data_IF_111970910299
#
_entry.id   IF_111970910299
#
_cell.length_a   1.000
_cell.length_b   1.000
_cell.length_c   1.000
_cell.angle_alpha   90.00
_cell.angle_beta   90.00
_cell.angle_gamma   90.00
#
_symmetry.space_group_name_H-M   'P 1'
#
loop_
_entity.id
_entity.type
_entity.pdbx_description
1 polymer ?
#
# COMPACT_ATOMS: atom_id res chain seq x y z
N UNK A 1 20.63 7.53 -32.34
CA UNK A 1 20.29 6.11 -32.44
C UNK A 1 21.05 5.26 -31.32
N UNK A 2 21.05 5.42 -30.45
CA UNK A 2 21.75 5.01 -29.09
C UNK A 2 21.02 3.34 -28.77
N UNK A 3 21.18 2.22 -30.09
CA UNK A 3 20.87 1.04 -30.08
C UNK A 3 21.32 0.55 -28.43
N UNK A 4 20.92 -0.29 -27.36
CA UNK A 4 21.23 -1.12 -26.55
C UNK A 4 22.11 -2.23 -26.86
N UNK A 5 23.31 -2.18 -26.79
CA UNK A 5 24.41 -3.52 -26.95
C UNK A 5 23.13 -4.70 -26.38
N UNK A 6 23.23 -5.46 -27.31
CA UNK A 6 22.26 -6.81 -27.26
C UNK A 6 22.79 -7.76 -26.07
N UNK A 7 22.18 -8.08 -25.20
CA UNK A 7 22.79 -8.60 -24.34
C UNK A 7 23.44 -9.75 -24.50
N UNK A 8 24.15 -10.15 -23.53
CA UNK A 8 25.50 -11.19 -23.84
C UNK A 8 24.57 -12.33 -23.61
N UNK A 9 24.94 -13.76 -24.28
CA UNK A 9 24.26 -14.94 -24.93
C UNK A 9 24.73 -15.47 -23.85
N UNK A 10 24.35 -16.04 -22.62
CA UNK A 10 24.24 -17.02 -21.39
C UNK A 10 25.19 -18.42 -22.07
N UNK A 11 24.81 -18.81 -23.17
CA UNK A 11 25.58 -20.12 -23.39
C UNK A 11 26.69 -20.21 -23.55
N UNK A 12 27.51 -19.30 -23.38
CA UNK A 12 29.01 -19.09 -23.63
C UNK A 12 29.86 -18.41 -22.01
N UNK A 13 28.90 -18.08 -21.32
CA UNK A 13 29.45 -17.43 -19.94
C UNK A 13 30.22 -18.29 -19.83
N UNK A 14 31.70 -18.46 -19.28
CA UNK A 14 32.57 -19.58 -18.41
C UNK A 14 32.08 -19.55 -17.08
N UNK A 15 31.36 -18.52 -15.87
CA UNK A 15 31.01 -18.80 -15.06
C UNK A 15 29.62 -18.69 -14.73
N UNK A 16 28.80 -19.03 -15.42
CA UNK A 16 27.38 -19.59 -15.37
C UNK A 16 27.14 -21.28 -15.40
N UNK A 17 27.00 -22.07 -14.53
CA UNK A 17 26.54 -23.54 -15.19
C UNK A 17 25.22 -23.42 -15.66
N UNK A 18 25.01 -24.84 -15.97
CA UNK A 18 24.24 -24.53 -17.09
C UNK A 18 22.31 -24.57 -16.45
N UNK A 19 22.19 -24.20 -14.84
CA UNK A 19 21.22 -24.33 -14.30
C UNK A 19 21.24 -22.59 -14.21
N UNK A 20 22.28 -21.71 -14.77
CA UNK A 20 21.97 -20.05 -14.33
C UNK A 20 22.47 -19.32 -13.44
N UNK A 21 23.21 -20.72 -12.79
CA UNK A 21 24.28 -20.02 -11.15
C UNK A 21 25.46 -19.68 -11.46
N UNK A 22 25.96 -18.96 -10.75
CA UNK A 22 27.56 -17.67 -10.59
C UNK A 22 28.07 -19.11 -9.49
N UNK A 23 29.04 -19.39 -9.66
CA UNK A 23 29.89 -20.24 -8.86
C UNK A 23 29.93 -19.20 -7.30
N UNK A 24 30.39 -19.36 -6.42
CA UNK A 24 30.24 -18.76 -4.67
C UNK A 24 31.84 -17.93 -5.12
N UNK A 25 31.54 -16.73 -5.36
CA UNK A 25 32.82 -15.79 -5.12
C UNK A 25 33.35 -15.30 -6.78
N UNK A 26 32.28 -15.13 -8.05
CA UNK A 26 32.01 -14.24 -9.10
C UNK A 26 30.93 -13.51 -8.98
N UNK A 27 31.43 -12.17 -8.70
CA UNK A 27 30.58 -11.25 -8.16
C UNK A 27 29.05 -11.63 -8.94
N UNK A 28 27.61 -11.44 -7.94
CA UNK A 28 26.50 -12.11 -8.28
C UNK A 28 25.93 -11.05 -9.87
N UNK A 29 25.38 -10.92 -10.68
CA UNK A 29 24.99 -10.29 -11.51
C UNK A 29 23.79 -9.42 -10.81
N UNK A 30 23.69 -8.11 -10.83
CA UNK A 30 22.73 -6.94 -10.00
C UNK A 30 21.64 -7.60 -9.25
N UNK A 31 22.22 -8.32 -8.14
CA UNK A 31 20.92 -9.01 -7.68
C UNK A 31 20.36 -7.77 -6.89
N UNK A 32 19.93 -7.02 -7.41
CA UNK A 32 19.16 -5.65 -6.82
C UNK A 32 17.55 -5.74 -7.47
N UNK A 33 17.33 -6.50 -8.10
CA UNK A 33 16.00 -6.85 -9.06
C UNK A 33 15.19 -7.67 -8.13
N UNK A 34 15.50 -8.42 -7.06
CA UNK A 34 14.70 -9.29 -6.49
C UNK A 34 13.74 -8.89 -5.36
N UNK A 35 13.78 -7.21 -5.11
CA UNK A 35 13.19 -6.64 -3.64
C UNK A 35 12.01 -5.45 -4.61
N UNK A 36 11.68 -5.39 -6.02
CA UNK A 36 10.82 -4.56 -6.53
C UNK A 36 9.40 -5.00 -5.66
N UNK A 37 8.90 -4.97 -4.67
CA UNK A 37 7.86 -5.65 -4.06
C UNK A 37 7.84 -5.33 -2.53
N UNK A 38 8.92 -5.41 -1.85
CA UNK A 38 8.46 -5.43 -0.58
C UNK A 38 8.49 -3.76 0.01
N UNK A 39 8.67 -2.74 -0.70
CA UNK A 39 8.41 -1.34 -0.32
C UNK A 39 6.71 -0.80 -0.63
N UNK A 40 6.02 -2.07 -0.07
CA UNK A 40 4.60 -1.08 0.25
C UNK A 40 4.16 -0.94 1.67
N UNK A 41 4.49 0.80 1.32
CA UNK A 41 4.47 1.01 2.85
C UNK A 41 3.09 1.28 3.39
N UNK A 42 2.56 0.77 4.56
CA UNK A 42 1.56 0.35 5.06
C UNK A 42 0.90 1.74 4.71
N UNK A 43 -0.43 1.66 3.73
CA UNK A 43 -1.27 2.71 3.99
C UNK A 43 -1.79 3.01 5.48
N UNK A 44 -1.26 4.25 5.72
CA UNK A 44 -1.44 4.75 6.67
C UNK A 44 -3.20 4.59 7.22
N UNK A 45 -3.82 4.38 8.01
CA UNK A 45 -4.96 3.86 8.25
C UNK A 45 -4.89 5.62 8.78
N UNK A 46 -5.90 6.79 8.57
CA UNK A 46 -6.58 8.18 9.71
C UNK A 46 -6.93 7.66 10.62
N UNK A 47 -5.70 8.16 11.94
CA UNK A 47 -6.12 7.91 12.78
C UNK A 47 -7.10 8.60 13.54
N UNK A 48 -8.01 9.37 12.94
CA UNK A 48 -8.67 10.56 13.31
C UNK A 48 -10.22 10.06 13.05
N UNK A 49 -10.27 8.93 12.62
CA UNK A 49 -11.79 8.34 12.11
C UNK A 49 -12.40 7.98 13.08
N UNK A 50 -11.62 7.49 14.39
CA UNK A 50 -12.32 6.89 15.00
C UNK A 50 -12.94 8.43 16.49
N UNK A 51 -12.58 9.14 16.54
CA UNK A 51 -13.29 10.62 17.42
C UNK A 51 -14.02 11.64 16.43
N UNK A 52 -13.93 11.44 15.01
CA UNK A 52 -14.59 11.99 14.13
C UNK A 52 -15.88 11.33 14.33
N UNK A 53 -15.79 9.81 13.57
CA UNK A 53 -17.15 8.97 13.77
C UNK A 53 -17.97 9.06 15.21
N UNK A 54 -17.38 9.11 16.42
CA UNK A 54 -18.67 9.35 17.83
C UNK A 54 -18.50 11.09 17.74
N UNK A 55 -17.78 11.57 17.38
CA UNK A 55 -18.41 13.14 17.26
C UNK A 55 -19.82 13.46 16.42
N UNK A 56 -19.79 12.68 15.14
CA UNK A 56 -20.89 12.81 14.17
C UNK A 56 -22.17 11.92 14.87
N UNK A 57 -21.81 10.96 15.44
CA UNK A 57 -22.51 10.10 16.08
C UNK A 57 -23.10 11.42 17.32
N UNK A 58 -22.58 11.22 18.11
CA UNK A 58 -23.51 12.21 19.18
C UNK A 58 -23.78 13.21 18.56
N UNK A 59 -23.50 14.21 17.79
CA UNK A 59 -24.20 15.36 17.40
C UNK A 59 -25.77 14.95 16.31
N UNK A 60 -25.55 13.87 15.81
CA UNK A 60 -26.69 12.96 14.90
C UNK A 60 -28.13 12.78 16.62
N UNK A 61 -27.23 11.70 17.41
CA UNK A 61 -28.08 11.40 18.71
C UNK A 61 -28.59 12.45 19.13
N UNK A 62 -28.06 13.72 19.91
CA UNK A 62 -28.29 14.97 19.82
C UNK A 62 -29.48 15.66 19.28
N UNK A 63 -29.20 16.01 17.38
CA UNK A 63 -30.33 16.29 17.11
C UNK A 63 -31.65 15.80 16.74
N UNK A 64 -31.98 14.13 16.93
CA UNK A 64 -32.89 13.54 16.63
C UNK A 64 -33.78 13.39 18.27
N UNK A 65 -32.65 13.44 19.17
CA UNK A 65 -33.33 13.39 20.70
C UNK A 65 -34.33 14.66 20.90
N UNK A 66 -33.45 16.17 20.55
CA UNK A 66 -34.31 17.25 20.19
C UNK A 66 -35.50 17.61 19.56
N UNK A 67 -35.37 17.22 18.36
CA UNK A 67 -36.40 16.94 17.30
C UNK A 67 -37.42 16.38 18.06
N UNK A 68 -37.32 14.88 18.49
CA UNK A 68 -38.51 13.89 19.53
C UNK A 68 -39.02 14.37 20.54
N UNK A 69 -38.29 15.55 21.20
CA UNK A 69 -38.72 16.46 22.53
C UNK A 69 -39.43 17.04 21.97
N UNK A 70 -39.39 18.24 20.82
CA UNK A 70 -40.45 19.07 20.53
C UNK A 70 -41.49 18.53 20.13
N UNK A 71 -41.13 17.69 19.01
CA UNK A 71 -42.67 16.92 18.37
C UNK A 71 -43.42 16.57 19.34
N UNK A 72 -42.88 15.98 20.63
CA UNK A 72 -43.57 14.94 22.11
C UNK A 72 -44.38 16.54 22.54
N UNK A 73 -43.81 17.54 22.19
CA UNK A 73 -44.69 18.84 22.87
C UNK A 73 -45.67 19.10 22.31
N UNK A 74 -45.60 18.75 20.86
CA UNK A 74 -46.69 19.64 19.98
C UNK A 74 -46.17 20.70 19.65
N UNK A 75 -44.55 21.06 19.38
CA UNK A 75 -44.40 22.17 18.58
C UNK A 75 -44.35 22.23 17.03
N UNK A 76 -44.37 21.15 16.67
CA UNK A 76 -44.08 20.41 15.22
C UNK A 76 -45.62 20.15 14.82
N UNK A 77 -46.90 21.17 14.40
CA UNK A 77 -48.07 20.68 14.40
C UNK A 77 -48.23 21.58 13.02
#
# INVERSE_FOLDING_TARGET
MTALPPDPDPTNDPDLDAGGSVLPGSTPPDSGSATVGLSHKPKETPKNLGPIVIGITITLAVMISVFLILDALGRFK
#
